data_IF_562618497643
#
_entry.id   IF_562618497643
#
_cell.length_a   1.000
_cell.length_b   1.000
_cell.length_c   1.000
_cell.angle_alpha   90.00
_cell.angle_beta   90.00
_cell.angle_gamma   90.00
#
_symmetry.space_group_name_H-M   'P 1'
#
loop_
_entity.id
_entity.type
_entity.pdbx_description
1 polymer ?
#
# COMPACT_ATOMS: atom_id res chain seq x y z
N UNK A 1 -11.28 -9.48 5.39
CA UNK A 1 -13.35 -9.07 5.16
C UNK A 1 -12.71 -8.03 4.21
N UNK A 2 -12.00 -7.37 4.07
CA UNK A 2 -12.33 -6.23 3.26
C UNK A 2 -12.89 -6.57 1.41
N UNK A 3 -12.07 -7.82 1.04
CA UNK A 3 -12.25 -7.43 -0.72
C UNK A 3 -13.70 -7.97 -0.67
N UNK A 4 -14.46 -8.96 0.12
CA UNK A 4 -15.97 -9.34 -0.26
C UNK A 4 -16.66 -8.20 0.12
N UNK A 5 -16.67 -7.02 0.30
CA UNK A 5 -17.55 -6.08 0.17
C UNK A 5 -17.05 -4.94 -0.54
N UNK A 6 -16.24 -5.06 -1.54
CA UNK A 6 -15.94 -4.40 -2.78
C UNK A 6 -16.09 -5.40 -4.03
N UNK A 7 -16.18 -6.55 -3.83
CA UNK A 7 -16.54 -7.50 -5.20
C UNK A 7 -17.36 -8.36 -4.96
N UNK A 8 -18.84 -8.43 -5.51
CA UNK A 8 -19.63 -9.35 -5.52
C UNK A 8 -19.32 -11.34 -5.34
N UNK A 9 -19.76 -11.40 -4.28
CA UNK A 9 -19.21 -13.42 -3.86
C UNK A 9 -20.80 -13.37 -3.52
N UNK A 10 -20.53 -14.88 -4.13
CA UNK A 10 -21.73 -15.91 -4.12
C UNK A 10 -21.70 -16.50 -2.40
N UNK A 11 -21.21 -15.86 -1.98
CA UNK A 11 -21.18 -16.53 -0.19
C UNK A 11 -21.05 -15.41 0.97
N UNK A 12 -21.93 -16.07 2.02
CA UNK A 12 -21.43 -14.88 3.60
C UNK A 12 -20.35 -15.44 4.32
N UNK A 13 -19.74 -14.52 3.86
CA UNK A 13 -18.26 -14.10 4.50
C UNK A 13 -18.18 -15.01 6.42
N UNK A 14 -19.41 -14.29 6.50
CA UNK A 14 -19.87 -14.30 8.11
C UNK A 14 -20.92 -15.59 8.52
N UNK A 15 -21.46 -16.25 7.73
CA UNK A 15 -22.76 -17.26 8.05
C UNK A 15 -22.53 -18.83 7.11
N UNK A 16 -20.82 -18.63 6.40
CA UNK A 16 -21.00 -19.49 5.63
C UNK A 16 -19.49 -20.60 5.63
N UNK A 17 -19.05 -19.46 6.97
CA UNK A 17 -17.79 -20.09 7.24
C UNK A 17 -17.09 -20.44 8.83
N UNK A 18 -17.17 -21.23 9.77
CA UNK A 18 -16.65 -22.01 10.95
C UNK A 18 -15.16 -20.58 11.52
N UNK A 19 -15.19 -19.86 11.85
CA UNK A 19 -13.78 -19.61 12.17
C UNK A 19 -13.23 -20.56 13.05
N UNK A 20 -11.37 -20.75 12.86
CA UNK A 20 -10.53 -21.44 13.24
C UNK A 20 -10.16 -20.58 14.56
N UNK A 21 -9.04 -19.96 13.85
CA UNK A 21 -8.27 -19.48 14.78
C UNK A 21 -7.94 -18.63 14.11
N UNK A 22 -6.98 -17.08 14.29
CA UNK A 22 -6.60 -15.69 14.20
C UNK A 22 -5.07 -16.55 13.75
N UNK A 23 -4.42 -16.44 12.59
CA UNK A 23 -3.17 -16.89 12.36
C UNK A 23 -2.19 -15.99 12.60
N UNK A 24 -2.14 -14.27 12.17
CA UNK A 24 -1.60 -12.97 12.47
C UNK A 24 -1.49 -12.27 12.21
N UNK A 25 -0.82 -10.99 12.40
CA UNK A 25 -1.30 -9.70 12.65
C UNK A 25 0.24 -9.27 11.38
N UNK A 26 -0.30 -8.49 10.57
CA UNK A 26 0.42 -7.59 9.33
C UNK A 26 0.58 -6.59 9.64
N UNK A 27 2.05 -6.17 9.88
CA UNK A 27 2.14 -4.78 10.02
C UNK A 27 2.12 -4.05 8.56
N UNK A 28 1.11 -2.77 8.43
CA UNK A 28 1.86 -2.23 6.92
C UNK A 28 2.29 -0.87 7.36
N UNK A 29 3.31 -0.61 6.38
CA UNK A 29 3.90 0.88 6.48
C UNK A 29 3.92 1.64 4.89
N UNK A 30 4.38 2.99 4.91
CA UNK A 30 4.48 3.84 3.64
C UNK A 30 5.91 3.21 2.96
N UNK A 31 6.11 2.72 1.64
CA UNK A 31 6.97 2.41 1.50
C UNK A 31 6.79 3.50 -0.39
N UNK A 32 8.11 3.90 -0.61
CA UNK A 32 8.18 4.64 -2.28
C UNK A 32 9.83 3.81 -2.94
N UNK A 33 9.48 3.86 -4.23
CA UNK A 33 10.68 3.89 -5.15
C UNK A 33 12.04 4.61 -4.50
N UNK A 34 12.86 4.02 -4.61
CA UNK A 34 14.21 4.72 -4.16
C UNK A 34 14.70 6.14 -4.89
N UNK A 35 13.79 6.29 -6.00
CA UNK A 35 14.53 7.64 -6.83
C UNK A 35 13.15 8.77 -6.20
N UNK A 36 12.45 8.61 -5.37
CA UNK A 36 11.63 9.26 -4.90
C UNK A 36 12.04 10.61 -4.40
N UNK A 37 11.47 11.89 -4.56
CA UNK A 37 12.07 12.85 -4.32
C UNK A 37 12.35 12.93 -2.36
N UNK A 38 11.24 12.72 -1.77
CA UNK A 38 11.00 12.97 -0.30
C UNK A 38 12.01 12.03 0.44
N UNK A 39 13.00 12.25 1.31
CA UNK A 39 13.60 11.37 2.16
C UNK A 39 12.76 11.02 3.57
N UNK A 40 12.04 12.13 4.15
CA UNK A 40 11.39 11.54 5.34
C UNK A 40 9.89 11.69 4.93
N UNK A 41 9.26 11.43 5.91
CA UNK A 41 7.64 11.31 6.06
C UNK A 41 6.80 13.01 6.00
N UNK A 42 7.64 14.07 6.89
CA UNK A 42 7.62 15.39 6.30
C UNK A 42 7.46 15.76 4.99
N UNK A 43 8.63 15.42 4.30
CA UNK A 43 8.95 16.44 3.03
C UNK A 43 7.93 15.16 2.35
N UNK A 44 7.65 13.91 2.18
CA UNK A 44 6.53 13.08 1.45
C UNK A 44 5.38 13.62 1.93
N UNK A 45 4.60 14.07 3.19
CA UNK A 45 3.18 15.11 3.38
C UNK A 45 3.67 16.35 2.45
N UNK A 46 5.05 17.06 2.75
CA UNK A 46 4.37 18.48 1.85
C UNK A 46 5.18 18.15 0.16
N UNK A 47 5.37 17.25 -0.12
CA UNK A 47 5.99 16.90 -1.69
C UNK A 47 4.48 16.68 -2.40
N UNK A 48 3.80 15.94 -1.60
CA UNK A 48 2.20 15.30 -2.56
C UNK A 48 1.32 16.23 -2.45
N UNK A 49 1.18 17.26 -1.20
CA UNK A 49 0.36 18.87 -1.27
C UNK A 49 0.55 19.97 -2.27
N UNK A 50 1.95 19.35 -2.40
CA UNK A 50 2.44 20.32 -3.35
C UNK A 50 2.06 19.95 -4.97
N UNK A 51 2.08 18.74 -4.90
CA UNK A 51 1.93 18.27 -6.40
C UNK A 51 1.02 16.70 -6.39
N UNK A 52 -0.06 17.63 -6.43
CA UNK A 52 -1.84 16.78 -5.86
C UNK A 52 -1.72 15.19 -7.39
N UNK A 53 -2.63 14.32 -7.65
CA UNK A 53 -2.52 13.52 -8.10
C UNK A 53 -1.18 13.22 -9.26
N UNK A 54 0.07 13.62 -8.72
CA UNK A 54 1.32 13.39 -9.48
C UNK A 54 2.02 12.09 -8.97
N UNK A 55 1.79 11.61 -7.87
CA UNK A 55 2.45 10.21 -7.21
C UNK A 55 1.37 9.19 -7.59
N UNK A 56 1.93 7.87 -7.73
CA UNK A 56 0.99 6.77 -8.21
C UNK A 56 1.46 5.99 -7.20
N UNK A 57 0.13 4.80 -6.87
CA UNK A 57 0.30 4.56 -5.81
C UNK A 57 -0.18 2.85 -5.64
N UNK A 58 0.52 1.91 -5.56
CA UNK A 58 0.13 0.56 -5.92
C UNK A 58 -0.61 -0.06 -4.65
N UNK A 59 -1.53 -1.04 -5.44
CA UNK A 59 -2.48 -1.91 -4.06
C UNK A 59 -2.60 -2.68 -5.26
N UNK A 60 -3.13 -3.82 -4.40
CA UNK A 60 -2.95 -5.72 -4.93
C UNK A 60 -4.79 -5.80 -4.75
N UNK A 61 -5.39 -4.50 -5.14
CA UNK A 61 -7.03 -4.48 -5.47
C UNK A 61 -7.64 -3.49 -4.53
N UNK A 62 -8.84 -3.34 -4.83
CA UNK A 62 -9.74 -2.76 -4.45
C UNK A 62 -10.38 -2.98 -3.33
N UNK A 63 -10.37 -2.31 -2.35
CA UNK A 63 -10.32 -2.79 -0.45
C UNK A 63 -9.43 -3.61 -0.18
N UNK A 64 -8.50 -3.90 -0.75
CA UNK A 64 -7.09 -4.51 0.33
C UNK A 64 -6.77 -3.94 1.06
N UNK A 65 -5.88 -4.35 2.40
CA UNK A 65 -5.31 -3.39 3.34
C UNK A 65 -4.44 -2.66 2.81
N UNK A 66 -3.51 -2.24 1.15
CA UNK A 66 -2.81 -1.89 1.11
C UNK A 66 -3.69 -0.02 0.66
N UNK A 67 -4.83 -0.57 0.18
CA UNK A 67 -5.99 0.41 -0.99
C UNK A 67 -5.87 1.26 0.87
N UNK A 68 -6.92 0.56 1.53
CA UNK A 68 -7.35 1.25 2.75
C UNK A 68 -6.38 1.84 3.42
N UNK A 69 -5.20 1.37 3.88
CA UNK A 69 -4.11 2.34 4.59
C UNK A 69 -3.65 3.61 3.25
N UNK A 70 -3.22 3.62 1.74
CA UNK A 70 -3.07 4.71 1.17
C UNK A 70 -4.36 5.50 1.30
N UNK A 71 -5.59 5.57 1.46
CA UNK A 71 -7.16 6.26 1.03
C UNK A 71 -6.82 6.61 2.85
N UNK A 72 -6.59 5.81 3.70
CA UNK A 72 -6.58 6.30 5.17
C UNK A 72 -5.51 7.37 5.74
N UNK A 73 -4.34 7.47 5.06
CA UNK A 73 -3.02 8.05 4.96
C UNK A 73 -3.42 9.11 3.61
N UNK A 74 -3.85 9.40 2.66
CA UNK A 74 -4.75 10.46 2.01
C UNK A 74 -5.62 11.66 2.83
N UNK A 75 -6.21 11.06 3.89
CA UNK A 75 -7.56 11.42 4.75
C UNK A 75 -6.71 12.13 5.61
N UNK A 76 -5.86 11.31 6.50
CA UNK A 76 -5.43 11.63 7.64
C UNK A 76 -4.50 13.17 7.36
N UNK A 77 -3.73 13.06 6.37
CA UNK A 77 -2.94 13.88 5.67
C UNK A 77 -3.36 15.07 4.84
N UNK A 78 -4.70 15.26 4.10
CA UNK A 78 -5.11 16.15 3.29
C UNK A 78 -3.85 15.62 2.00
N UNK A 79 -3.71 14.91 1.49
CA UNK A 79 -2.70 14.66 0.17
C UNK A 79 -3.36 13.77 -0.91
N UNK A 80 -2.86 13.94 -1.84
CA UNK A 80 -3.91 13.03 -3.23
C UNK A 80 -2.40 12.44 -3.77
N UNK A 81 -3.44 11.42 -4.56
CA UNK A 81 -2.09 10.35 -5.60
C UNK A 81 -3.26 9.56 -6.05
N UNK A 82 -2.57 8.88 -7.13
CA UNK A 82 -4.06 8.06 -7.86
C UNK A 82 -3.52 6.11 -7.93
N UNK A 83 -4.76 5.69 -7.28
CA UNK A 83 -3.89 3.94 -7.27
C UNK A 83 -3.76 3.56 -8.75
N UNK A 84 -2.97 2.58 -8.27
CA UNK A 84 -2.70 1.20 -9.65
C UNK A 84 -2.88 -0.07 -9.01
N UNK A 85 -3.94 -0.52 -10.11
CA UNK A 85 -4.62 -2.18 -9.13
C UNK A 85 -3.58 -3.11 -9.48
N UNK A 86 -2.69 -3.95 -9.14
CA UNK A 86 -2.01 -5.40 -9.17
C UNK A 86 -2.89 -6.77 -8.60
N UNK A 87 -2.76 -7.77 -9.45
CA UNK A 87 -3.29 -9.12 -8.93
C UNK A 87 -2.36 -9.39 -8.27
N UNK A 88 -2.18 -8.95 -6.94
CA UNK A 88 -1.30 -9.42 -5.83
C UNK A 88 0.25 -8.80 -5.50
N UNK A 89 1.24 -8.66 -4.35
CA UNK A 89 2.12 -8.05 -3.95
C UNK A 89 3.33 -8.24 -5.43
N UNK A 90 3.62 -9.50 -5.58
CA UNK A 90 4.87 -10.03 -6.60
C UNK A 90 5.08 -9.09 -7.47
N UNK A 91 4.11 -8.39 -8.52
CA UNK A 91 4.29 -7.70 -9.27
C UNK A 91 4.18 -6.40 -8.93
N UNK A 92 3.81 -5.85 -8.11
CA UNK A 92 3.17 -4.91 -7.22
C UNK A 92 5.12 -4.12 -6.67
N UNK A 93 5.34 -5.22 -6.01
CA UNK A 93 7.03 -4.64 -5.91
C UNK A 93 7.84 -5.10 -6.81
N UNK A 94 7.70 -5.63 -7.37
CA UNK A 94 8.47 -5.27 -8.77
C UNK A 94 8.82 -4.50 -9.93
N UNK A 95 7.42 -3.64 -10.01
CA UNK A 95 7.08 -2.21 -10.17
C UNK A 95 7.50 -0.93 -9.40
N UNK A 96 7.34 -1.07 -7.96
CA UNK A 96 8.34 -0.50 -6.98
C UNK A 96 9.78 -0.15 -7.41
N UNK A 97 10.03 -1.31 -7.49
CA UNK A 97 11.89 -1.25 -7.22
C UNK A 97 12.05 -0.93 -8.83
N UNK A 98 11.29 -1.01 -10.00
CA UNK A 98 11.81 -0.80 -11.22
C UNK A 98 11.02 1.06 -11.35
N UNK A 99 10.68 1.62 -10.33
CA UNK A 99 10.08 2.63 -10.58
C UNK A 99 9.11 3.01 -11.66
N UNK A 100 8.27 2.01 -11.84
CA UNK A 100 7.20 2.18 -12.72
C UNK A 100 5.82 3.07 -11.56
N UNK A 101 6.00 2.46 -10.48
CA UNK A 101 4.80 3.24 -9.26
C UNK A 101 5.81 4.36 -7.99
N UNK A 102 5.20 5.26 -7.46
CA UNK A 102 5.66 5.76 -6.70
C UNK A 102 5.78 5.44 -4.82
N UNK A 103 4.27 4.73 -4.68
CA UNK A 103 4.62 4.81 -3.55
C UNK A 103 3.67 3.06 -3.26
N UNK A 104 3.71 2.62 -1.71
CA UNK A 104 2.56 1.68 -1.55
C UNK A 104 2.60 1.45 -0.42
N UNK A 105 1.38 0.76 0.12
CA UNK A 105 1.24 0.79 1.80
C UNK A 105 1.71 -0.79 1.50
N UNK A 106 2.92 -1.13 1.60
CA UNK A 106 3.23 -2.75 1.65
C UNK A 106 3.43 -3.46 3.59
N UNK A 107 3.30 -4.46 3.21
CA UNK A 107 3.56 -5.54 4.40
C UNK A 107 4.63 -5.25 5.09
N UNK A 108 5.28 -5.14 5.95
CA UNK A 108 7.03 -4.75 6.55
C UNK A 108 7.71 -6.33 6.15
N UNK A 109 7.35 -7.30 6.39
CA UNK A 109 7.43 -8.86 6.27
C UNK A 109 8.68 -8.79 5.13
N UNK A 110 7.38 -8.70 3.77
CA UNK A 110 7.82 -8.84 2.52
C UNK A 110 8.67 -7.52 1.95
N UNK A 111 8.90 -6.68 2.95
CA UNK A 111 9.61 -5.31 1.61
C UNK A 111 10.70 -4.97 2.78
N UNK A 112 11.04 -5.67 3.91
CA UNK A 112 12.24 -5.09 4.87
C UNK A 112 13.47 -5.80 4.11
N UNK A 113 13.69 -6.87 3.15
CA UNK A 113 14.91 -7.24 2.72
C UNK A 113 15.07 -6.20 1.60
N UNK A 114 13.79 -5.58 0.66
CA UNK A 114 14.50 -4.43 -0.27
C UNK A 114 14.82 -3.61 0.13
N UNK A 115 14.46 -2.84 1.67
CA UNK A 115 14.73 -1.99 1.94
C UNK A 115 16.22 -2.15 2.59
N UNK A 116 16.16 -3.05 3.07
CA UNK A 116 17.99 -3.26 3.61
C UNK A 116 18.77 -3.53 2.55
N UNK A 117 18.52 -3.85 1.21
CA UNK A 117 19.20 -4.36 -0.05
C UNK A 117 19.70 -2.63 -0.92
N UNK A 118 18.85 -1.30 0.04
CA UNK A 118 18.47 -0.08 -0.62
C UNK A 118 17.90 0.16 -1.91
N UNK A 119 16.66 -0.75 -2.27
CA UNK A 119 16.11 -0.79 -3.50
C UNK A 119 14.64 0.27 -3.01
N UNK A 120 14.05 0.21 -1.82
CA UNK A 120 13.26 1.10 -1.42
C UNK A 120 13.41 2.39 -0.51
N UNK A 121 12.79 3.32 -0.31
CA UNK A 121 12.49 3.46 0.73
C UNK A 121 11.42 3.73 1.80
N UNK A 122 11.43 3.79 3.12
CA UNK A 122 10.12 3.49 3.95
C UNK A 122 10.18 4.92 4.72
N UNK A 123 8.83 5.55 5.04
CA UNK A 123 8.76 6.90 5.49
C UNK A 123 7.83 6.08 7.26
N UNK A 124 7.68 5.16 7.54
CA UNK A 124 6.86 4.97 8.74
C UNK A 124 5.60 3.29 8.37
N UNK A 125 5.47 3.11 9.69
CA UNK A 125 4.62 2.37 10.46
C UNK A 125 3.29 3.30 11.04
#
# INVERSE_FOLDING_TARGET
MAASAFYPVQYDVVQDFEPISFVSISRLWLVAKIAFPPRDITELIAWLKANPNRASAASVGTGSAAHICGIHFQNLTGTQFQFVFYRGGGPAYQDLVAGHVDLMCAEASATLPLLRDGKIKAYGV
#
